data_IF_437646377845
#
_entry.id   IF_437646377845
#
_cell.length_a   1.000
_cell.length_b   1.000
_cell.length_c   1.000
_cell.angle_alpha   90.00
_cell.angle_beta   90.00
_cell.angle_gamma   90.00
#
_symmetry.space_group_name_H-M   'P 1'
#
loop_
_entity.id
_entity.type
_entity.pdbx_description
1 polymer ?
#
# COMPACT_ATOMS: atom_id res chain seq x y z
N UNK A 1 -17.52 10.16 8.66
CA UNK A 1 -17.70 10.61 7.27
C UNK A 1 -19.19 10.20 7.12
N UNK A 2 -20.10 11.34 6.33
CA UNK A 2 -21.26 11.48 6.30
C UNK A 2 -21.06 10.94 4.65
N UNK A 3 -21.40 9.57 4.59
CA UNK A 3 -21.63 9.26 2.90
C UNK A 3 -23.02 8.73 2.74
N UNK A 4 -23.83 9.17 1.71
CA UNK A 4 -24.98 8.96 0.78
C UNK A 4 -25.07 8.19 0.09
N UNK A 5 -25.43 6.50 0.37
CA UNK A 5 -25.15 5.48 -0.80
C UNK A 5 -26.09 5.53 -2.19
N UNK A 6 -25.91 5.65 -3.22
CA UNK A 6 -26.81 5.40 -4.42
C UNK A 6 -26.40 4.17 -5.16
N UNK A 7 -26.92 3.86 -5.97
CA UNK A 7 -26.94 2.64 -6.22
C UNK A 7 -24.97 2.32 -7.11
N UNK A 8 -24.85 3.72 -8.09
CA UNK A 8 -23.90 3.62 -8.43
C UNK A 8 -22.27 3.70 -7.43
N UNK A 9 -22.55 4.46 -6.83
CA UNK A 9 -21.59 4.63 -5.15
C UNK A 9 -21.28 2.69 -4.77
N UNK A 10 -22.65 1.95 -4.59
CA UNK A 10 -22.53 0.50 -4.08
C UNK A 10 -21.77 -0.09 -4.88
N UNK A 11 -21.92 0.03 -6.16
CA UNK A 11 -21.27 -0.53 -7.72
C UNK A 11 -19.87 -0.20 -7.65
N UNK A 12 -19.40 1.03 -7.60
CA UNK A 12 -18.16 1.32 -7.42
C UNK A 12 -17.85 0.88 -5.83
N UNK A 13 -18.04 0.70 -5.04
CA UNK A 13 -17.46 -0.02 -3.56
C UNK A 13 -17.02 -1.08 -3.96
N UNK A 14 -18.14 -2.13 -4.55
CA UNK A 14 -18.09 -3.74 -5.02
C UNK A 14 -16.70 -3.81 -5.94
N UNK A 15 -16.42 -3.00 -6.79
CA UNK A 15 -15.61 -2.97 -7.90
C UNK A 15 -14.29 -2.90 -6.94
N UNK A 16 -14.01 -1.93 -6.17
CA UNK A 16 -13.20 -1.63 -5.69
C UNK A 16 -12.58 -2.35 -4.33
N UNK A 17 -13.72 -3.87 -3.42
CA UNK A 17 -13.17 -4.22 -3.21
C UNK A 17 -12.98 -5.72 -3.47
N UNK A 18 -13.45 -6.24 -4.69
CA UNK A 18 -12.79 -7.37 -5.54
C UNK A 18 -11.76 -7.06 -5.82
N UNK A 19 -10.85 -5.30 -6.51
CA UNK A 19 -9.58 -5.64 -6.56
C UNK A 19 -8.73 -5.86 -5.50
N UNK A 20 -8.99 -5.41 -4.09
CA UNK A 20 -7.96 -5.22 -3.23
C UNK A 20 -8.46 -7.06 -2.48
N UNK A 21 -9.27 -7.60 -2.56
CA UNK A 21 -9.54 -9.14 -2.34
C UNK A 21 -8.28 -9.91 -3.92
N UNK A 22 -7.77 -9.15 -4.48
CA UNK A 22 -7.06 -10.16 -5.36
C UNK A 22 -5.25 -9.80 -4.79
N UNK A 23 -4.43 -10.61 -4.93
CA UNK A 23 -3.26 -10.49 -4.60
C UNK A 23 -2.62 -9.41 -5.53
N UNK A 24 -1.69 -8.55 -4.74
CA UNK A 24 -1.13 -7.66 -5.80
C UNK A 24 -2.35 -6.99 -6.16
N UNK A 25 -3.81 -6.72 -5.92
CA UNK A 25 -4.43 -5.78 -6.82
C UNK A 25 -4.40 -3.95 -6.74
N UNK A 26 -4.01 -3.54 -7.98
CA UNK A 26 -4.09 -2.19 -7.65
C UNK A 26 -5.45 -1.62 -9.13
N UNK A 27 -5.34 -0.73 -8.06
CA UNK A 27 -6.93 -0.04 -8.85
C UNK A 27 -6.33 2.33 -9.48
N UNK A 28 -6.49 2.32 -9.72
CA UNK A 28 -6.73 3.85 -10.11
C UNK A 28 -8.22 4.29 -11.23
N UNK A 29 -8.50 4.85 -9.79
CA UNK A 29 -9.93 6.16 -9.77
C UNK A 29 -9.72 7.08 -10.55
N UNK A 30 -10.65 6.77 -11.64
CA UNK A 30 -10.68 7.93 -12.55
C UNK A 30 -11.83 8.96 -12.41
N UNK A 31 -12.55 9.68 -13.16
CA UNK A 31 -13.48 10.51 -12.09
C UNK A 31 -13.55 11.94 -11.71
N UNK A 32 -14.24 12.90 -12.17
CA UNK A 32 -14.24 14.40 -11.64
C UNK A 32 -14.05 14.55 -10.44
N UNK A 33 -13.82 15.73 -9.66
CA UNK A 33 -13.43 15.99 -8.86
C UNK A 33 -14.86 16.00 -7.96
N UNK A 34 -14.94 15.68 -6.64
CA UNK A 34 -15.99 15.60 -6.17
C UNK A 34 -16.61 13.71 -5.96
N UNK A 35 -16.40 13.56 -7.16
CA UNK A 35 -16.84 11.98 -7.29
C UNK A 35 -17.04 11.04 -5.92
N UNK A 36 -16.55 11.20 -5.23
CA UNK A 36 -16.41 10.49 -3.53
C UNK A 36 -15.35 9.44 -3.85
N UNK A 37 -14.49 9.68 -4.87
CA UNK A 37 -13.29 8.41 -4.73
C UNK A 37 -12.64 8.06 -4.03
N UNK A 38 -11.96 8.77 -2.92
CA UNK A 38 -11.40 8.47 -2.00
C UNK A 38 -11.97 7.90 -0.73
N UNK A 39 -13.31 8.70 -0.63
CA UNK A 39 -14.54 7.84 0.45
C UNK A 39 -14.91 6.92 -0.01
N UNK A 40 -14.99 6.43 -1.51
CA UNK A 40 -15.89 5.06 -1.89
C UNK A 40 -14.30 4.00 -1.62
N UNK A 41 -13.29 4.83 -1.86
CA UNK A 41 -12.10 3.53 -1.20
C UNK A 41 -12.33 3.31 -0.04
N UNK A 42 -11.53 4.28 0.53
CA UNK A 42 -11.95 3.97 2.58
C UNK A 42 -12.63 3.15 2.85
N UNK A 43 -14.23 3.45 1.94
CA UNK A 43 -14.93 2.76 2.71
C UNK A 43 -15.25 0.81 2.23
N UNK A 44 -14.50 0.72 0.90
CA UNK A 44 -13.90 -0.72 0.50
C UNK A 44 -13.30 -1.09 1.36
N UNK A 45 -11.92 -0.69 1.37
CA UNK A 45 -10.94 -1.31 2.40
C UNK A 45 -11.52 -1.41 3.92
N UNK A 46 -12.15 -0.97 4.22
CA UNK A 46 -12.97 -0.88 5.83
C UNK A 46 -13.85 -1.90 6.25
N UNK A 47 -14.49 -2.16 4.51
CA UNK A 47 -15.57 -3.81 4.61
C UNK A 47 -14.45 -4.82 4.51
N UNK A 48 -12.83 -4.92 3.77
CA UNK A 48 -12.82 -6.01 3.97
C UNK A 48 -11.16 -6.24 5.13
N UNK A 49 -11.23 -5.13 6.04
CA UNK A 49 -10.54 -4.97 7.49
C UNK A 49 -9.06 -4.27 6.74
N UNK A 50 -9.24 -3.56 5.35
CA UNK A 50 -7.77 -3.40 5.30
C UNK A 50 -7.35 -2.03 6.09
N UNK A 51 -6.17 -1.93 6.80
CA UNK A 51 -5.57 -0.67 7.17
C UNK A 51 -5.32 0.49 5.74
N UNK A 52 -6.17 1.59 5.72
CA UNK A 52 -5.61 2.54 4.76
C UNK A 52 -4.71 3.53 5.15
N UNK A 53 -3.93 3.31 4.92
CA UNK A 53 -2.49 4.37 4.89
C UNK A 53 -2.38 5.24 3.66
N UNK A 54 -2.54 6.95 4.18
CA UNK A 54 -2.26 7.87 3.08
C UNK A 54 -1.06 8.88 3.53
N UNK A 55 -0.08 9.58 2.17
CA UNK A 55 0.54 9.95 2.78
C UNK A 55 -0.11 11.68 2.99
N UNK A 56 0.82 12.05 3.94
CA UNK A 56 0.42 13.45 4.26
C UNK A 56 1.91 14.61 3.94
N UNK A 57 1.32 14.93 2.32
CA UNK A 57 2.02 16.42 1.81
C UNK A 57 2.09 17.35 2.19
N UNK A 58 3.55 18.33 2.34
CA UNK A 58 3.78 19.00 2.75
C UNK A 58 4.34 20.08 1.63
N UNK A 59 4.35 21.43 1.90
CA UNK A 59 5.23 22.32 0.95
C UNK A 59 6.84 22.04 0.72
N UNK A 60 7.67 21.09 2.18
CA UNK A 60 8.73 20.59 2.31
C UNK A 60 8.90 19.00 2.06
N UNK A 61 7.28 18.02 1.58
CA UNK A 61 7.56 17.05 1.49
C UNK A 61 8.79 16.57 0.41
N UNK A 62 9.62 15.46 0.89
CA UNK A 62 10.70 15.18 -0.44
C UNK A 62 10.64 13.70 -0.38
N UNK A 63 11.42 13.27 -1.43
CA UNK A 63 11.61 12.04 -1.77
C UNK A 63 12.05 10.85 -0.83
N UNK A 64 12.77 11.53 0.57
CA UNK A 64 12.81 11.03 1.67
C UNK A 64 11.82 10.36 2.67
N UNK A 65 11.34 11.27 2.55
CA UNK A 65 9.46 11.43 3.45
C UNK A 65 9.12 10.49 2.96
N UNK A 66 8.72 10.55 1.34
CA UNK A 66 8.14 9.04 0.95
C UNK A 66 8.34 7.45 0.87
N UNK A 67 10.10 7.86 1.05
CA UNK A 67 10.82 6.27 1.18
C UNK A 67 10.62 5.98 2.51
N UNK A 68 10.59 6.90 3.24
CA UNK A 68 10.21 6.76 5.45
C UNK A 68 8.43 5.67 5.17
N UNK A 69 7.71 6.58 4.68
CA UNK A 69 6.25 6.07 4.62
C UNK A 69 5.92 4.79 3.68
N UNK A 70 6.73 4.46 2.65
CA UNK A 70 6.81 3.58 2.53
C UNK A 70 7.81 1.75 2.77
N UNK A 71 8.70 2.43 3.94
CA UNK A 71 9.08 1.81 4.51
C UNK A 71 8.28 1.03 5.86
N UNK A 72 7.66 2.05 6.09
CA UNK A 72 6.46 1.66 7.02
C UNK A 72 4.58 0.74 6.37
N UNK A 73 4.74 1.65 5.98
CA UNK A 73 4.07 0.20 5.07
C UNK A 73 4.24 -1.10 4.53
N UNK A 74 5.59 -1.06 4.02
CA UNK A 74 6.31 -2.72 3.68
C UNK A 74 6.26 -2.92 5.33
N UNK A 75 6.60 -2.50 6.19
CA UNK A 75 6.87 -3.30 7.91
C UNK A 75 5.27 -3.84 8.46
N UNK A 76 4.21 -3.24 8.08
CA UNK A 76 3.07 -3.25 8.28
C UNK A 76 2.58 -4.14 7.52
N UNK A 77 2.84 -4.49 5.98
CA UNK A 77 2.08 -5.64 5.62
C UNK A 77 3.12 -6.52 5.91
N UNK A 78 4.32 -6.31 5.42
CA UNK A 78 5.24 -7.97 5.49
C UNK A 78 5.82 -8.23 7.20
N UNK A 79 5.97 -7.80 8.06
CA UNK A 79 6.32 -7.87 9.16
C UNK A 79 5.21 -8.12 10.11
N UNK A 80 4.54 -7.33 10.19
CA UNK A 80 2.68 -7.43 10.83
C UNK A 80 1.62 -8.14 10.59
N UNK A 81 1.89 -8.39 9.33
CA UNK A 81 1.13 -9.30 8.42
C UNK A 81 -0.36 -8.81 8.49
N UNK A 82 -0.68 -7.31 8.25
CA UNK A 82 -1.95 -6.40 8.75
C UNK A 82 -2.35 -6.19 7.21
N UNK A 83 -3.60 -6.22 6.52
CA UNK A 83 -3.88 -6.47 5.43
C UNK A 83 -3.82 -4.70 5.18
N UNK A 84 -2.99 -3.98 4.12
CA UNK A 84 -3.16 -2.44 4.16
C UNK A 84 -3.15 -1.72 2.91
N UNK A 85 -4.00 -0.71 2.64
CA UNK A 85 -3.86 0.14 1.18
C UNK A 85 -3.60 1.35 1.29
N UNK A 86 -2.73 0.85 0.46
CA UNK A 86 -1.89 2.49 0.36
C UNK A 86 -2.60 3.22 -0.61
N UNK A 87 -3.23 4.58 -0.23
CA UNK A 87 -3.82 5.73 -1.00
C UNK A 87 -3.24 6.70 -1.48
N UNK A 88 -3.08 7.10 -2.72
CA UNK A 88 -2.73 8.13 -2.89
C UNK A 88 -3.29 9.14 -3.94
N UNK A 89 -3.24 10.12 -3.97
CA UNK A 89 -3.81 11.34 -5.11
C UNK A 89 -2.95 11.88 -5.97
N UNK A 90 -3.45 12.46 -6.64
CA UNK A 90 -3.01 13.39 -8.24
C UNK A 90 -2.26 14.56 -7.56
N UNK A 91 -3.08 14.76 -6.35
CA UNK A 91 -2.75 16.52 -5.64
C UNK A 91 -1.59 16.48 -4.27
N UNK A 92 -0.90 15.09 -4.43
CA UNK A 92 0.01 14.76 -3.70
C UNK A 92 1.21 14.13 -4.18
N UNK A 93 1.15 14.27 -5.67
CA UNK A 93 1.99 13.87 -6.40
C UNK A 93 3.25 15.41 -6.52
N UNK A 94 4.09 15.73 -5.77
CA UNK A 94 4.87 16.91 -5.65
C UNK A 94 6.26 16.77 -6.27
N UNK A 95 6.50 15.59 -6.16
CA UNK A 95 7.23 15.20 -7.43
C UNK A 95 7.72 13.76 -8.40
N UNK A 96 7.97 14.34 -9.39
CA UNK A 96 7.38 13.49 -10.58
C UNK A 96 8.35 11.77 -10.09
N UNK A 97 9.36 11.81 -9.19
CA UNK A 97 10.55 10.73 -8.62
C UNK A 97 8.79 9.81 -8.08
N UNK A 98 8.11 10.24 -7.75
CA UNK A 98 7.42 9.48 -6.74
C UNK A 98 6.64 7.98 -7.59
N UNK A 99 6.39 8.43 -8.76
CA UNK A 99 5.82 7.40 -9.89
C UNK A 99 6.94 6.85 -9.47
N UNK A 100 7.91 7.08 -10.47
CA UNK A 100 8.85 5.61 -9.80
C UNK A 100 9.00 4.48 -8.95
N UNK A 101 8.67 5.28 -7.41
CA UNK A 101 8.75 4.13 -6.51
C UNK A 101 7.35 3.27 -6.81
N UNK A 102 6.68 3.86 -6.76
CA UNK A 102 4.73 3.26 -6.84
C UNK A 102 4.65 2.57 -8.29
N UNK A 103 5.53 2.79 -9.50
CA UNK A 103 5.76 2.04 -10.48
C UNK A 103 6.75 0.46 -9.90
N UNK A 104 7.46 0.95 -9.16
CA UNK A 104 8.53 -0.69 -8.63
C UNK A 104 7.19 -1.47 -7.86
N UNK A 105 7.06 -1.10 -7.07
CA UNK A 105 5.57 -1.50 -6.42
C UNK A 105 4.51 -2.29 -7.35
N UNK A 106 4.28 -1.61 -8.20
CA UNK A 106 3.27 -2.48 -8.64
C UNK A 106 4.04 -3.49 -9.93
N UNK A 107 4.88 -3.39 -10.33
CA UNK A 107 5.68 -3.90 -11.27
C UNK A 107 6.14 -4.99 -10.96
N UNK A 108 7.15 -5.25 -9.58
CA UNK A 108 7.88 -5.88 -9.00
C UNK A 108 7.86 -6.10 -7.33
N UNK A 109 6.38 -5.48 -7.24
CA UNK A 109 6.38 -5.49 -5.03
C UNK A 109 7.49 -5.07 -4.40
N UNK A 110 8.94 -4.61 -4.85
CA UNK A 110 9.97 -4.43 -4.64
C UNK A 110 10.56 -2.91 -5.01
N UNK A 111 11.04 -1.96 -4.34
CA UNK A 111 11.71 -1.05 -4.29
C UNK A 111 13.05 -1.38 -4.08
N UNK A 112 13.92 -1.32 -5.35
CA UNK A 112 15.93 -1.25 -4.43
C UNK A 112 15.92 0.26 -3.57
N UNK A 113 16.88 -0.15 -2.94
CA UNK A 113 17.22 0.91 -1.94
C UNK A 113 16.66 1.17 -0.80
N UNK A 114 15.61 0.60 -0.97
CA UNK A 114 14.20 0.83 0.46
C UNK A 114 14.90 0.76 1.69
N UNK A 115 15.45 -0.02 1.79
CA UNK A 115 15.87 -0.88 3.43
C UNK A 115 17.31 -0.71 3.42
N UNK A 116 18.15 -0.47 4.34
CA UNK A 116 19.51 -0.75 4.39
C UNK A 116 19.53 -1.79 4.52
N UNK A 117 20.84 -2.60 4.22
CA UNK A 117 21.40 -4.01 4.66
C UNK A 117 20.99 -5.17 5.85
N UNK A 118 21.08 -3.86 6.78
CA UNK A 118 21.21 -4.46 8.32
C UNK A 118 19.95 -4.21 8.68
N UNK A 119 18.97 -3.88 7.86
CA UNK A 119 17.35 -3.21 8.42
C UNK A 119 16.56 -4.57 7.27
N UNK A 120 17.12 -5.17 6.22
CA UNK A 120 16.82 -6.36 5.51
C UNK A 120 17.07 -7.46 6.41
N UNK A 121 18.07 -7.45 6.87
CA UNK A 121 18.64 -8.65 7.69
C UNK A 121 17.80 -8.92 8.83
N UNK A 122 17.12 -7.55 9.72
CA UNK A 122 16.59 -7.76 11.05
C UNK A 122 15.12 -8.34 10.47
N UNK A 123 14.32 -7.84 9.47
CA UNK A 123 13.38 -8.14 8.80
C UNK A 123 12.98 -9.63 8.14
N UNK A 124 13.94 -10.24 7.29
CA UNK A 124 14.23 -11.87 7.21
C UNK A 124 13.91 -12.57 8.42
N UNK A 125 14.71 -12.25 9.06
CA UNK A 125 15.00 -12.49 10.88
C UNK A 125 13.48 -12.63 11.22
N UNK A 126 12.50 -11.65 11.57
CA UNK A 126 11.27 -11.38 12.00
C UNK A 126 10.43 -12.34 11.11
N UNK A 127 9.95 -12.33 9.75
CA UNK A 127 9.99 -12.92 8.65
C UNK A 127 9.59 -14.85 8.92
N UNK A 128 10.84 -15.03 9.21
CA UNK A 128 11.15 -16.16 9.81
C UNK A 128 11.04 -16.93 10.69
N UNK A 129 10.94 -16.09 11.56
CA UNK A 129 10.26 -16.45 13.10
C UNK A 129 8.76 -16.97 13.13
N UNK A 130 7.85 -16.57 12.14
CA UNK A 130 6.89 -16.67 11.09
C UNK A 130 6.63 -17.36 10.45
N UNK A 131 7.27 -17.63 9.86
CA UNK A 131 7.15 -19.20 8.45
C UNK A 131 7.78 -20.22 9.20
N UNK A 132 8.92 -20.23 9.74
CA UNK A 132 9.30 -21.55 10.24
C UNK A 132 8.27 -22.46 10.77
N UNK A 133 7.41 -21.98 12.04
CA UNK A 133 6.25 -22.76 12.29
C UNK A 133 5.27 -23.22 11.38
N UNK A 134 4.99 -22.34 10.25
CA UNK A 134 4.02 -22.95 9.13
C UNK A 134 4.32 -23.65 8.19
N UNK A 135 5.92 -23.85 8.51
CA UNK A 135 6.72 -25.34 7.62
C UNK A 135 6.96 -24.49 6.38
N UNK A 136 7.57 -23.39 6.30
CA UNK A 136 7.98 -22.71 5.00
C UNK A 136 9.79 -23.20 5.55
N UNK A 137 10.34 -23.75 5.19
CA UNK A 137 11.90 -22.91 5.45
C UNK A 137 12.36 -21.94 4.52
N UNK A 138 13.03 -20.87 5.36
CA UNK A 138 13.67 -20.26 4.78
C UNK A 138 14.84 -20.29 3.97
N UNK A 139 14.94 -20.65 2.64
CA UNK A 139 16.00 -20.80 1.79
C UNK A 139 17.25 -19.50 1.82
N UNK A 140 18.88 -20.05 2.09
CA UNK A 140 19.79 -18.80 2.68
C UNK A 140 19.55 -18.32 1.60
N UNK A 141 20.06 -16.88 1.86
CA UNK A 141 20.20 -15.59 0.55
C UNK A 141 20.84 -16.31 -0.58
N UNK A 142 20.20 -16.42 -1.75
CA UNK A 142 21.13 -16.58 -2.95
C UNK A 142 21.68 -15.03 -2.89
N UNK A 143 23.34 -15.35 -3.35
CA UNK A 143 24.12 -14.28 -3.46
C UNK A 143 23.81 -13.36 -4.44
#
# INVERSE_FOLDING_TARGET
>A
MDLVLFEQAILHITRINRILQNPGGNAMLIGVGGSGKQSLCRLAAFISDFEVTQIAVTSSYSVEDLKEELRAVYMAAGVRNKPTVFLMTDSQIVNEQFLVYINGIITSGWIPDLFPKEDIDTIIGAIANEANPTGYQTTPKRE
#
